data_IF_330903631726
#
_entry.id   IF_330903631726
#
_cell.length_a   1.000
_cell.length_b   1.000
_cell.length_c   1.000
_cell.angle_alpha   90.00
_cell.angle_beta   90.00
_cell.angle_gamma   90.00
#
_symmetry.space_group_name_H-M   'P 1'
#
loop_
_entity.id
_entity.type
_entity.pdbx_description
1 polymer ?
#
# COMPACT_ATOMS: atom_id res chain seq x y z
N UNK A 1 -7.96 -18.84 -14.68
CA UNK A 1 -7.85 -17.42 -14.88
C UNK A 1 -9.15 -17.12 -14.50
N UNK A 2 -9.01 -16.23 -12.86
CA UNK A 2 -10.58 -15.40 -12.21
C UNK A 2 -10.31 -14.52 -12.58
N UNK A 3 -11.60 -14.49 -11.88
CA UNK A 3 -12.13 -12.49 -12.15
C UNK A 3 -12.64 -12.40 -10.57
N UNK A 4 -12.19 -11.29 -10.19
CA UNK A 4 -13.05 -10.72 -8.69
C UNK A 4 -13.87 -9.53 -8.61
N UNK A 5 -14.20 -8.92 -8.10
CA UNK A 5 -14.99 -7.90 -7.88
C UNK A 5 -15.67 -7.82 -6.46
N UNK A 6 -15.16 -6.93 -5.52
CA UNK A 6 -15.84 -6.74 -4.04
C UNK A 6 -16.43 -5.21 -4.33
N UNK A 7 -17.47 -5.11 -3.28
CA UNK A 7 -18.43 -3.89 -3.29
C UNK A 7 -18.18 -4.04 -2.01
N UNK A 8 -17.45 -2.69 -1.12
CA UNK A 8 -18.09 -2.39 0.06
C UNK A 8 -18.34 -0.83 0.09
N UNK A 9 -18.88 -0.50 1.55
CA UNK A 9 -19.59 0.84 2.07
C UNK A 9 -18.22 1.00 2.69
N UNK A 10 -17.69 2.80 2.91
CA UNK A 10 -16.61 3.08 3.89
C UNK A 10 -17.44 4.48 4.58
N UNK A 11 -17.64 4.33 5.86
CA UNK A 11 -18.21 5.20 6.59
C UNK A 11 -17.13 5.75 7.43
N UNK A 12 -16.19 7.60 6.92
CA UNK A 12 -15.37 8.03 8.17
C UNK A 12 -16.46 8.82 8.80
N UNK A 13 -15.96 9.13 10.17
CA UNK A 13 -16.37 9.89 11.28
C UNK A 13 -15.49 11.16 11.80
N UNK A 14 -15.18 12.09 11.94
CA UNK A 14 -14.37 13.02 12.59
C UNK A 14 -15.45 14.14 13.63
N UNK A 15 -15.09 13.66 15.00
CA UNK A 15 -15.46 14.54 16.14
C UNK A 15 -14.47 15.73 16.52
N UNK A 16 -14.62 16.97 15.95
CA UNK A 16 -13.79 18.30 16.40
C UNK A 16 -14.87 18.53 17.67
N UNK A 17 -15.63 18.41 18.15
CA UNK A 17 -16.49 18.84 19.15
C UNK A 17 -15.88 19.27 20.75
N UNK A 18 -14.90 17.93 20.68
CA UNK A 18 -13.80 17.92 21.94
C UNK A 18 -12.46 18.67 21.74
N UNK A 19 -12.22 19.32 20.64
CA UNK A 19 -10.97 20.03 20.69
C UNK A 19 -11.08 21.62 21.47
N UNK A 20 -10.17 21.51 22.21
CA UNK A 20 -10.56 22.89 23.25
C UNK A 20 -9.91 24.28 22.16
N UNK A 21 -10.90 24.77 22.20
CA UNK A 21 -10.43 26.00 21.45
C UNK A 21 -9.82 26.96 22.36
N UNK A 22 -8.86 26.92 22.70
CA UNK A 22 -7.89 27.70 23.48
C UNK A 22 -7.14 28.68 22.46
N UNK A 23 -6.47 28.39 21.43
CA UNK A 23 -6.26 28.62 20.17
C UNK A 23 -7.19 29.15 18.85
N UNK A 24 -7.83 30.05 18.61
CA UNK A 24 -8.65 29.55 16.98
C UNK A 24 -7.65 29.40 16.08
N UNK A 25 -7.89 28.17 16.02
CA UNK A 25 -7.65 27.16 14.56
C UNK A 25 -8.89 27.66 13.50
N UNK A 26 -8.67 27.99 12.04
CA UNK A 26 -9.89 28.39 11.49
C UNK A 26 -10.16 26.66 10.81
N UNK A 27 -9.12 25.72 11.02
CA UNK A 27 -9.26 24.72 10.28
C UNK A 27 -9.82 23.27 11.33
N UNK A 28 -10.59 24.17 12.44
CA UNK A 28 -11.31 23.10 13.35
C UNK A 28 -12.58 23.56 13.36
N UNK A 29 -13.52 23.28 12.83
CA UNK A 29 -14.71 23.76 12.51
C UNK A 29 -15.65 23.58 14.02
N UNK A 30 -14.86 22.42 14.62
CA UNK A 30 -15.75 22.59 15.80
C UNK A 30 -17.24 21.48 15.74
N UNK A 31 -17.38 20.78 15.32
CA UNK A 31 -18.72 20.04 14.35
C UNK A 31 -18.30 18.73 14.07
N UNK A 32 -19.40 17.32 13.98
CA UNK A 32 -19.10 16.38 14.22
C UNK A 32 -18.99 16.36 12.49
N UNK A 33 -18.09 15.69 11.56
CA UNK A 33 -18.21 16.00 10.18
C UNK A 33 -18.47 14.38 9.81
N UNK A 34 -19.30 13.85 9.40
CA UNK A 34 -19.86 12.48 8.55
C UNK A 34 -19.66 12.28 7.26
N UNK A 35 -18.52 11.30 6.57
CA UNK A 35 -19.13 10.75 5.18
C UNK A 35 -18.55 9.78 5.03
N UNK A 36 -19.50 9.47 4.16
CA UNK A 36 -20.21 8.20 4.15
C UNK A 36 -20.06 7.32 2.65
N UNK A 37 -19.19 6.80 1.76
CA UNK A 37 -19.19 6.50 0.35
C UNK A 37 -19.20 4.73 -0.56
N UNK A 38 -19.13 4.69 -1.56
CA UNK A 38 -19.27 3.19 -1.90
C UNK A 38 -17.73 2.70 -2.38
N UNK A 39 -17.49 1.64 -2.24
CA UNK A 39 -16.44 1.29 -3.39
C UNK A 39 -16.46 0.35 -3.86
N UNK A 40 -15.93 0.04 -4.95
CA UNK A 40 -15.42 -1.21 -5.11
C UNK A 40 -14.23 -1.51 -6.10
N UNK A 41 -13.73 -2.34 -6.21
CA UNK A 41 -12.86 -3.35 -6.48
C UNK A 41 -12.80 -4.29 -7.58
N UNK A 42 -11.93 -4.24 -8.18
CA UNK A 42 -11.97 -5.29 -9.82
C UNK A 42 -10.65 -6.50 -9.27
N UNK A 43 -10.73 -7.09 -9.41
CA UNK A 43 -9.26 -8.09 -9.73
C UNK A 43 -8.92 -9.29 -10.83
N UNK A 44 -8.54 -9.46 -11.27
CA UNK A 44 -7.94 -10.67 -12.19
C UNK A 44 -6.75 -11.19 -11.70
N UNK A 45 -6.69 -12.59 -11.84
CA UNK A 45 -5.87 -13.50 -11.62
C UNK A 45 -5.59 -14.65 -12.43
N UNK A 46 -4.24 -15.00 -12.86
CA UNK A 46 -4.08 -15.83 -13.61
C UNK A 46 -3.22 -16.85 -12.84
N UNK A 47 -3.34 -18.33 -12.55
CA UNK A 47 -2.26 -18.96 -12.04
C UNK A 47 -1.79 -20.01 -12.72
N UNK A 48 -0.86 -20.52 -12.73
CA UNK A 48 -0.73 -21.83 -13.44
C UNK A 48 0.24 -22.35 -12.87
N UNK A 49 1.17 -23.94 -12.94
CA UNK A 49 1.44 -24.49 -12.20
C UNK A 49 2.98 -24.08 -11.74
N UNK A 50 3.63 -23.04 -12.22
CA UNK A 50 4.78 -22.48 -12.38
C UNK A 50 5.28 -21.07 -12.71
N UNK A 51 4.03 -20.04 -12.84
CA UNK A 51 3.52 -18.72 -12.19
C UNK A 51 2.50 -18.66 -12.55
N UNK A 52 2.14 -17.15 -12.00
CA UNK A 52 1.18 -16.13 -11.39
C UNK A 52 1.73 -14.64 -11.80
N UNK A 53 0.34 -14.28 -12.22
CA UNK A 53 -0.13 -12.90 -12.12
C UNK A 53 -1.21 -11.86 -11.57
N UNK A 54 -1.02 -11.59 -11.34
CA UNK A 54 -2.40 -10.83 -10.46
C UNK A 54 -2.13 -9.36 -10.99
N UNK A 55 -3.78 -9.11 -11.40
CA UNK A 55 -3.86 -7.05 -11.59
C UNK A 55 -5.12 -6.90 -10.65
N UNK A 56 -4.96 -5.71 -9.90
CA UNK A 56 -6.25 -5.48 -9.36
C UNK A 56 -6.31 -3.96 -9.27
N UNK A 57 -7.57 -3.38 -9.62
CA UNK A 57 -7.86 -2.03 -9.26
C UNK A 57 -8.62 -1.68 -7.58
N UNK A 58 -8.34 -0.45 -7.15
CA UNK A 58 -9.01 -1.11 -6.20
C UNK A 58 -9.48 0.68 -6.05
N UNK A 59 -10.45 0.94 -5.08
CA UNK A 59 -10.93 2.22 -4.97
C UNK A 59 -11.72 2.57 -5.89
N UNK A 60 -11.79 2.04 -7.12
CA UNK A 60 -13.25 2.22 -8.49
C UNK A 60 -13.90 3.59 -8.60
N UNK A 61 -14.36 3.63 -7.46
CA UNK A 61 -15.54 4.56 -7.52
C UNK A 61 -14.97 6.09 -6.42
N UNK A 62 -15.21 6.81 -6.98
CA UNK A 62 -14.57 8.08 -6.90
C UNK A 62 -15.82 8.83 -5.76
N UNK A 63 -15.41 9.61 -5.00
CA UNK A 63 -16.34 9.51 -3.88
C UNK A 63 -16.84 11.31 -4.44
N UNK A 64 -17.51 11.47 -5.05
CA UNK A 64 -18.36 12.76 -5.65
C UNK A 64 -17.89 13.78 -4.93
N UNK A 65 -17.31 15.09 -5.34
CA UNK A 65 -16.95 16.26 -4.78
C UNK A 65 -18.52 16.71 -4.46
N UNK A 66 -19.18 16.53 -4.80
CA UNK A 66 -20.90 17.26 -4.79
C UNK A 66 -21.55 16.58 -3.42
N UNK A 67 -20.59 15.47 -2.98
CA UNK A 67 -21.08 15.43 -1.27
C UNK A 67 -20.81 16.28 -0.39
N UNK A 68 -19.51 16.71 -0.73
CA UNK A 68 -18.98 17.73 0.53
C UNK A 68 -19.45 19.45 -0.04
N UNK A 69 -21.04 19.69 0.54
CA UNK A 69 -21.97 20.62 0.29
C UNK A 69 -20.96 22.04 0.31
N UNK A 70 -21.14 23.04 -0.91
CA UNK A 70 -20.24 23.82 -0.80
C UNK A 70 -19.91 24.43 0.40
N UNK A 71 -18.54 24.19 0.83
CA UNK A 71 -18.06 24.74 1.77
C UNK A 71 -16.59 25.26 1.27
N UNK A 72 -17.12 26.89 1.28
CA UNK A 72 -15.83 27.96 0.65
C UNK A 72 -14.22 27.40 0.20
N UNK A 73 -14.10 27.88 -1.16
CA UNK A 73 -12.71 27.34 -1.75
C UNK A 73 -11.69 27.65 -1.66
N UNK A 74 -11.60 27.20 0.12
CA UNK A 74 -9.86 27.20 0.25
C UNK A 74 -10.20 26.07 1.20
N UNK A 75 -10.68 25.00 1.74
CA UNK A 75 -10.88 23.52 2.41
C UNK A 75 -10.74 22.55 1.36
N UNK A 76 -9.74 22.01 0.40
CA UNK A 76 -10.05 20.49 -0.03
C UNK A 76 -9.82 19.86 1.24
N UNK A 77 -10.71 19.47 1.54
CA UNK A 77 -10.31 18.28 2.93
C UNK A 77 -10.31 16.79 1.53
N UNK A 78 -9.54 16.59 1.23
CA UNK A 78 -9.57 15.75 0.15
C UNK A 78 -9.28 14.07 0.70
N UNK A 79 -10.37 13.55 1.23
CA UNK A 79 -11.08 12.60 1.38
C UNK A 79 -11.21 11.48 0.97
N UNK A 80 -10.33 12.18 -0.83
CA UNK A 80 -10.39 11.59 -2.22
C UNK A 80 -10.27 9.83 -1.86
N UNK A 81 -11.34 8.52 -2.51
CA UNK A 81 -10.70 7.81 -2.67
C UNK A 81 -9.57 7.07 -3.69
N UNK A 82 -8.42 6.79 -3.35
CA UNK A 82 -7.33 6.75 -4.19
C UNK A 82 -7.61 5.66 -4.75
N UNK A 83 -7.76 6.09 -5.93
CA UNK A 83 -7.14 4.84 -7.09
C UNK A 83 -6.60 4.36 -6.53
N UNK A 84 -5.97 2.97 -6.38
CA UNK A 84 -5.01 1.70 -6.41
C UNK A 84 -4.73 0.57 -7.49
N UNK A 85 -3.22 1.14 -8.45
CA UNK A 85 -3.54 0.12 -9.07
C UNK A 85 -2.34 -1.10 -8.41
N UNK A 86 -2.20 -2.44 -8.45
CA UNK A 86 -1.66 -3.28 -7.98
C UNK A 86 -1.57 -4.26 -9.38
N UNK A 87 -0.70 -4.76 -9.27
CA UNK A 87 -0.01 -5.26 -10.28
C UNK A 87 1.44 -6.30 -9.87
N UNK A 88 1.19 -7.97 -9.95
CA UNK A 88 2.05 -8.94 -9.43
C UNK A 88 2.56 -9.96 -10.60
N UNK A 89 3.72 -10.55 -10.49
CA UNK A 89 3.92 -11.34 -11.22
C UNK A 89 5.21 -12.09 -10.24
N UNK A 90 4.65 -13.73 -10.69
CA UNK A 90 5.74 -14.33 -9.56
C UNK A 90 6.50 -15.89 -10.99
N UNK A 91 7.21 -16.29 -10.54
CA UNK A 91 7.50 -17.34 -11.11
C UNK A 91 7.82 -19.07 -9.83
N UNK A 92 7.81 -19.77 -10.06
CA UNK A 92 8.36 -20.69 -9.32
C UNK A 92 8.92 -22.16 -9.96
N UNK A 93 10.20 -22.09 -9.57
CA UNK A 93 11.24 -22.80 -9.85
C UNK A 93 11.26 -24.50 -9.16
N UNK A 94 10.88 -25.35 -9.68
CA UNK A 94 10.83 -26.75 -8.79
C UNK A 94 11.96 -27.34 -9.45
N UNK A 95 12.96 -27.88 -8.55
CA UNK A 95 14.47 -28.61 -8.72
C UNK A 95 13.93 -30.36 -8.17
N UNK A 96 14.69 -31.52 -8.83
CA UNK A 96 15.04 -32.22 -8.77
C UNK A 96 15.16 -32.70 -7.03
N UNK A 97 15.25 -31.95 -6.06
CA UNK A 97 15.68 -31.40 -4.54
C UNK A 97 14.61 -31.29 -3.95
N UNK A 98 14.51 -31.88 -2.62
CA UNK A 98 13.44 -31.01 -1.61
C UNK A 98 12.89 -29.38 -1.80
N UNK A 99 13.58 -28.42 -2.83
CA UNK A 99 13.73 -27.46 -2.82
C UNK A 99 13.12 -26.63 -3.88
N UNK A 100 12.59 -25.51 -3.66
CA UNK A 100 11.63 -24.63 -4.75
C UNK A 100 12.22 -23.33 -4.25
N UNK A 101 12.24 -22.56 -5.56
CA UNK A 101 12.61 -21.08 -4.95
C UNK A 101 11.21 -20.25 -6.00
N UNK A 102 10.67 -19.16 -5.32
CA UNK A 102 9.63 -18.36 -5.95
C UNK A 102 10.39 -17.06 -5.62
N UNK A 103 11.41 -16.67 -7.18
CA UNK A 103 11.23 -14.83 -7.21
C UNK A 103 9.86 -14.31 -7.82
N UNK A 104 9.47 -13.58 -6.88
CA UNK A 104 8.47 -12.52 -7.55
C UNK A 104 8.47 -11.19 -7.74
N UNK A 105 7.32 -10.39 -8.10
CA UNK A 105 7.38 -8.51 -8.15
C UNK A 105 6.09 -8.49 -7.88
N UNK A 106 5.62 -7.23 -7.01
CA UNK A 106 4.84 -6.46 -7.18
C UNK A 106 5.01 -5.07 -6.99
N UNK A 107 3.83 -4.24 -8.24
CA UNK A 107 3.97 -3.02 -8.45
C UNK A 107 2.92 -2.28 -7.85
N UNK A 108 3.06 -1.25 -7.30
CA UNK A 108 1.65 -0.45 -6.52
C UNK A 108 1.61 0.70 -7.20
N UNK A 109 0.97 1.59 -7.84
CA UNK A 109 0.93 2.61 -8.30
C UNK A 109 -0.74 3.95 -7.56
N UNK A 110 -0.54 4.48 -6.97
CA UNK A 110 -1.63 5.46 -6.37
C UNK A 110 -1.98 6.66 -7.46
N UNK A 111 -2.57 6.87 -7.63
CA UNK A 111 -3.45 8.00 -8.71
C UNK A 111 -3.44 9.01 -8.57
N UNK A 112 -3.67 9.51 -7.14
CA UNK A 112 -3.29 11.08 -7.27
C UNK A 112 -2.44 11.60 -6.11
N UNK A 113 -1.99 10.37 -5.13
CA UNK A 113 -0.73 10.60 -4.56
C UNK A 113 0.68 10.61 -5.65
N UNK A 114 0.68 9.98 -6.83
CA UNK A 114 0.95 9.13 -7.92
C UNK A 114 2.15 8.25 -6.87
N UNK A 115 2.13 8.16 -5.86
CA UNK A 115 3.01 7.38 -5.18
C UNK A 115 3.40 5.86 -5.91
N UNK A 116 4.48 5.65 -6.22
CA UNK A 116 4.95 4.71 -7.26
C UNK A 116 6.08 3.80 -5.76
N UNK A 117 5.59 2.23 -6.04
CA UNK A 117 5.98 1.66 -5.56
C UNK A 117 6.89 0.27 -6.17
N UNK A 118 8.17 -0.16 -6.18
CA UNK A 118 8.13 -1.87 -6.40
C UNK A 118 8.54 -2.75 -5.46
N UNK A 119 8.19 -3.93 -5.45
CA UNK A 119 8.79 -4.91 -4.76
C UNK A 119 8.95 -5.86 -4.80
N UNK A 120 10.47 -6.46 -4.28
CA UNK A 120 10.93 -7.78 -5.01
C UNK A 120 11.38 -8.69 -4.33
N UNK A 121 10.52 -9.83 -4.62
CA UNK A 121 10.49 -11.11 -3.50
C UNK A 121 11.39 -12.03 -4.16
N UNK A 122 11.78 -12.52 -2.47
CA UNK A 122 12.57 -14.12 -3.40
C UNK A 122 12.16 -15.23 -1.68
N UNK A 123 11.33 -16.19 -2.26
CA UNK A 123 11.11 -17.08 -1.20
C UNK A 123 11.83 -18.63 -1.83
N UNK A 124 12.69 -19.11 -1.03
CA UNK A 124 12.97 -20.46 -0.72
C UNK A 124 12.06 -21.70 -0.02
N UNK A 125 11.70 -22.63 -0.45
CA UNK A 125 10.90 -23.98 0.47
C UNK A 125 11.52 -25.02 -0.24
N UNK A 126 11.19 -25.62 1.46
CA UNK A 126 11.86 -26.97 1.50
C UNK A 126 10.86 -27.63 1.92
N UNK A 127 10.51 -29.28 1.29
CA UNK A 127 9.60 -29.81 1.07
C UNK A 127 9.84 -30.66 2.02
N UNK A 128 9.12 -31.10 2.98
CA UNK A 128 8.94 -31.69 4.57
C UNK A 128 8.17 -32.87 4.30
N UNK A 129 7.95 -34.57 4.78
CA UNK A 129 7.01 -35.39 5.07
C UNK A 129 5.77 -34.83 5.25
N UNK A 130 5.28 -33.57 6.14
CA UNK A 130 4.23 -33.32 6.80
C UNK A 130 4.02 -31.92 6.11
N UNK A 131 4.70 -31.26 5.10
CA UNK A 131 4.84 -30.19 4.48
C UNK A 131 5.37 -29.58 4.49
N UNK A 132 5.98 -27.92 4.31
CA UNK A 132 7.15 -27.41 4.08
C UNK A 132 7.20 -26.19 4.43
N UNK A 133 8.63 -26.30 4.86
CA UNK A 133 9.25 -25.05 5.57
C UNK A 133 9.62 -23.82 3.86
N UNK A 134 9.67 -22.93 4.61
CA UNK A 134 10.01 -21.74 3.95
C UNK A 134 10.18 -20.40 4.59
N UNK A 135 11.37 -19.89 4.13
CA UNK A 135 12.06 -18.53 4.30
C UNK A 135 12.28 -17.29 3.36
N UNK A 136 12.32 -15.96 3.36
CA UNK A 136 12.14 -15.48 2.30
C UNK A 136 12.70 -13.76 2.69
N UNK A 137 12.77 -12.62 1.57
CA UNK A 137 13.53 -11.57 1.99
C UNK A 137 12.40 -11.21 0.57
N UNK A 138 11.88 -9.87 1.22
CA UNK A 138 11.18 -8.82 0.55
C UNK A 138 12.17 -7.23 0.29
N UNK A 139 12.15 -6.70 -0.95
CA UNK A 139 13.06 -5.49 -0.61
C UNK A 139 11.72 -4.83 -1.54
N UNK A 140 11.32 -3.86 -0.73
CA UNK A 140 10.21 -2.40 -1.54
C UNK A 140 11.52 -1.44 -1.55
N UNK A 141 11.04 -0.77 -2.47
CA UNK A 141 11.49 0.64 -3.01
C UNK A 141 10.92 0.93 -3.63
N UNK A 142 10.59 2.72 -2.75
CA UNK A 142 9.64 3.92 -3.33
C UNK A 142 10.32 4.40 -4.93
N UNK A 143 9.57 4.52 -5.66
CA UNK A 143 10.19 4.93 -6.96
C UNK A 143 9.80 6.69 -6.98
N UNK A 144 9.01 7.08 -5.99
CA UNK A 144 9.15 8.54 -5.99
C UNK A 144 9.49 8.91 -4.49
N UNK A 145 10.65 9.81 -4.16
CA UNK A 145 10.77 9.98 -2.94
C UNK A 145 9.96 10.94 -2.28
N UNK A 146 9.86 10.86 -1.36
CA UNK A 146 9.65 12.31 -0.30
C UNK A 146 10.70 13.75 -0.77
N UNK A 147 10.14 14.77 -1.23
CA UNK A 147 10.65 15.94 -1.25
C UNK A 147 11.70 16.56 -0.12
N UNK A 148 12.49 16.66 0.41
CA UNK A 148 12.30 17.69 1.38
C UNK A 148 13.67 18.99 1.32
N UNK A 149 13.44 19.93 1.84
CA UNK A 149 14.35 21.34 1.80
C UNK A 149 15.23 20.72 3.18
N UNK A 150 16.54 20.46 3.06
CA UNK A 150 17.74 20.54 3.83
C UNK A 150 17.80 22.38 3.64
N UNK A 151 17.51 22.82 5.20
CA UNK A 151 18.44 23.96 5.33
C UNK A 151 19.84 24.17 6.23
N UNK A 152 20.66 24.14 5.24
CA UNK A 152 21.86 23.80 6.11
C UNK A 152 21.96 24.99 7.73
N UNK A 153 21.97 25.27 8.58
CA UNK A 153 22.19 25.82 10.19
C UNK A 153 22.93 27.12 10.22
N UNK A 154 23.99 27.00 8.94
CA UNK A 154 25.40 27.95 9.04
C UNK A 154 24.95 28.85 7.84
N UNK A 155 25.08 30.20 7.72
CA UNK A 155 24.76 31.53 7.08
C UNK A 155 23.45 32.00 6.44
N UNK A 156 23.16 33.02 7.05
CA UNK A 156 22.05 34.03 6.08
C UNK A 156 22.18 34.24 5.06
N UNK A 157 21.43 33.27 4.00
CA UNK A 157 21.32 33.51 2.63
C UNK A 157 21.34 32.37 1.91
N UNK A 158 21.50 31.20 2.15
CA UNK A 158 21.46 29.88 1.46
C UNK A 158 20.13 29.36 0.87
N UNK A 159 20.04 29.30 -0.10
CA UNK A 159 19.10 28.65 -0.84
C UNK A 159 19.01 27.24 -0.09
N UNK A 160 17.88 26.72 0.37
CA UNK A 160 17.51 25.21 0.69
C UNK A 160 18.20 24.00 -0.66
N UNK A 161 18.74 22.96 -0.76
CA UNK A 161 18.90 22.29 -1.85
C UNK A 161 17.94 21.24 -1.42
N UNK A 162 16.74 21.00 -2.37
CA UNK A 162 15.71 20.33 -2.58
C UNK A 162 16.11 18.87 -2.80
N UNK A 163 16.25 17.77 -1.44
CA UNK A 163 16.39 16.44 -1.40
C UNK A 163 15.56 15.90 -1.95
N UNK A 164 15.89 14.24 -2.51
CA UNK A 164 14.94 12.86 -2.61
C UNK A 164 15.58 12.11 -1.50
N UNK A 165 14.40 11.49 -1.02
CA UNK A 165 14.63 10.70 0.04
C UNK A 165 13.74 9.71 -0.37
N UNK A 166 14.47 8.58 -0.95
CA UNK A 166 13.30 7.21 -1.63
C UNK A 166 13.69 6.20 -0.15
N UNK A 167 12.74 5.96 -0.03
CA UNK A 167 12.25 5.37 1.03
C UNK A 167 12.31 3.44 0.45
N UNK A 168 13.82 2.92 1.10
CA UNK A 168 13.56 1.35 1.02
C UNK A 168 13.16 0.94 2.04
N UNK A 169 13.09 -0.89 2.43
CA UNK A 169 12.34 -1.50 3.14
C UNK A 169 12.98 -2.86 3.08
N UNK A 170 13.38 -3.30 3.78
CA UNK A 170 13.72 -4.54 3.67
C UNK A 170 13.51 -5.11 4.45
N UNK A 171 12.41 -6.73 4.49
CA UNK A 171 11.14 -7.19 5.22
C UNK A 171 11.71 -8.84 4.75
N UNK A 172 12.41 -9.38 6.17
CA UNK A 172 12.26 -11.05 6.17
C UNK A 172 11.30 -11.42 6.66
N UNK A 173 10.72 -12.63 6.10
CA UNK A 173 9.91 -13.89 5.91
C UNK A 173 10.21 -15.27 6.06
N UNK A 174 9.43 -15.60 7.23
CA UNK A 174 9.59 -16.94 7.64
C UNK A 174 8.15 -17.53 7.92
N UNK A 175 8.27 -19.15 7.30
CA UNK A 175 6.93 -19.51 7.42
C UNK A 175 6.90 -21.14 7.59
N UNK A 176 6.11 -21.87 7.67
CA UNK A 176 5.81 -22.78 7.88
C UNK A 176 4.16 -23.38 7.20
N UNK A 177 4.14 -24.50 6.52
CA UNK A 177 2.90 -25.02 5.87
C UNK A 177 2.80 -26.10 6.99
N UNK A 178 1.76 -26.44 7.36
CA UNK A 178 1.34 -28.26 7.74
C UNK A 178 -0.43 -27.99 7.50
N UNK A 179 -0.12 -28.56 6.97
CA UNK A 179 -1.43 -29.69 6.41
C UNK A 179 -2.17 -28.74 6.07
N UNK A 180 -3.31 -28.10 6.34
CA UNK A 180 -4.45 -27.30 6.09
C UNK A 180 -3.83 -25.97 6.62
N UNK A 181 -3.26 -25.94 7.65
CA UNK A 181 -2.44 -24.11 8.18
C UNK A 181 -1.18 -24.33 7.68
N UNK A 182 -1.65 -22.85 7.56
CA UNK A 182 -0.15 -21.89 7.23
C UNK A 182 0.14 -20.78 8.10
N UNK A 183 1.74 -21.03 8.78
CA UNK A 183 1.78 -20.18 9.84
C UNK A 183 2.86 -19.16 9.55
N UNK A 184 3.52 -17.53 8.76
CA UNK A 184 3.98 -16.97 8.70
C UNK A 184 4.26 -16.19 9.59
N UNK A 185 5.90 -15.80 9.60
CA UNK A 185 6.07 -14.45 10.41
C UNK A 185 6.88 -13.09 9.58
N UNK A 186 6.72 -12.04 9.85
CA UNK A 186 7.71 -11.14 8.71
C UNK A 186 8.12 -9.88 9.65
N UNK A 187 9.00 -9.03 9.65
CA UNK A 187 9.37 -8.21 10.20
C UNK A 187 10.26 -6.96 9.69
N UNK A 188 9.32 -5.89 9.18
CA UNK A 188 9.84 -5.03 8.59
C UNK A 188 11.29 -4.10 9.03
N UNK A 189 12.28 -3.75 8.28
CA UNK A 189 13.27 -2.82 8.81
C UNK A 189 13.26 -1.80 8.30
#
# INVERSE_FOLDING_TARGET
>A
MSFGISIGGIQNSLDQTTFDMVDYDPLISGIMENTSYFNIDVGMSYVNSKYYAHLTVKNLLFAPDEWYGETNDNFNSDTRNYKRFVASLGYVFYTDTPWSFEPSSLFQYSDLTFEKSIDFNFKAYYKLNYGRIWAGLSFRNSLEGAEYIKKYDDVSGSEGTLMEQNLQLITPLFGIDYKDFVFSYNYSY
#
